data_IF_715146541688
#
_entry.id   IF_715146541688
#
_cell.length_a   1.000
_cell.length_b   1.000
_cell.length_c   1.000
_cell.angle_alpha   90.00
_cell.angle_beta   90.00
_cell.angle_gamma   90.00
#
_symmetry.space_group_name_H-M   'P 1'
#
loop_
_entity.id
_entity.type
_entity.pdbx_description
1 polymer ?
#
# COMPACT_ATOMS: atom_id res chain seq x y z
N UNK A 1 -6.84 -1.46 16.89
CA UNK A 1 -5.98 -0.86 16.41
C UNK A 1 -7.12 -0.12 15.38
N UNK A 2 -7.35 1.33 15.83
CA UNK A 2 -8.22 1.68 14.64
C UNK A 2 -7.51 1.89 13.21
N UNK A 3 -8.33 1.13 12.28
CA UNK A 3 -7.72 0.79 11.05
C UNK A 3 -7.92 1.87 10.20
N UNK A 4 -6.49 2.58 8.85
CA UNK A 4 -6.70 3.26 8.24
C UNK A 4 -8.11 3.00 7.68
N UNK A 5 -8.54 4.51 7.23
CA UNK A 5 -9.92 4.62 6.90
C UNK A 5 -9.89 4.06 5.76
N UNK A 6 -10.84 2.59 5.52
CA UNK A 6 -10.77 2.41 4.24
C UNK A 6 -11.53 3.20 2.57
N UNK A 7 -12.62 4.23 2.90
CA UNK A 7 -13.22 5.36 2.75
C UNK A 7 -12.62 6.53 3.00
N UNK A 8 -13.01 7.58 2.20
CA UNK A 8 -12.99 9.02 2.56
C UNK A 8 -13.16 9.93 1.31
N UNK A 9 -13.76 10.51 1.59
CA UNK A 9 -14.56 11.73 0.60
C UNK A 9 -12.97 13.19 0.82
N UNK A 10 -12.89 13.02 -0.47
CA UNK A 10 -11.97 14.64 -0.40
C UNK A 10 -12.75 15.59 -0.86
N UNK A 11 -12.38 16.97 -1.37
CA UNK A 11 -13.05 18.35 -1.49
C UNK A 11 -13.16 17.54 -3.25
N UNK A 12 -14.68 18.08 -3.84
CA UNK A 12 -14.56 18.17 -5.26
C UNK A 12 -15.11 17.12 -5.56
N UNK A 13 -15.91 16.06 -4.35
CA UNK A 13 -16.10 14.77 -4.98
C UNK A 13 -15.47 14.10 -5.25
N UNK A 14 -13.96 14.02 -4.82
CA UNK A 14 -12.98 13.06 -4.63
C UNK A 14 -13.56 11.86 -3.84
N UNK A 15 -13.29 10.82 -4.24
CA UNK A 15 -13.58 9.71 -3.50
C UNK A 15 -12.31 8.82 -3.78
N UNK A 16 -11.73 7.72 -2.43
CA UNK A 16 -10.52 7.84 -2.29
C UNK A 16 -10.68 5.87 -1.24
N UNK A 17 -10.44 4.93 -1.65
CA UNK A 17 -10.77 4.01 -1.40
C UNK A 17 -9.30 3.32 -1.01
N UNK A 18 -8.80 2.68 0.36
CA UNK A 18 -7.65 2.31 0.57
C UNK A 18 -7.49 0.69 -0.15
N UNK A 19 -6.02 0.75 -0.53
CA UNK A 19 -5.70 -0.69 -1.30
C UNK A 19 -4.55 -1.55 -0.29
N UNK A 20 -3.66 -0.14 0.35
CA UNK A 20 -2.63 -0.71 1.23
C UNK A 20 -2.14 -0.36 2.33
N UNK A 21 -2.19 -0.61 3.27
CA UNK A 21 -1.09 -0.10 4.29
C UNK A 21 0.37 -0.54 5.28
N UNK A 22 0.92 0.10 5.58
CA UNK A 22 1.81 -0.16 6.49
C UNK A 22 2.29 0.49 7.87
N UNK A 23 2.43 0.34 9.19
CA UNK A 23 2.87 0.77 10.18
C UNK A 23 4.29 1.59 10.15
N UNK A 24 4.12 2.51 10.89
CA UNK A 24 5.33 3.30 11.14
C UNK A 24 5.41 4.43 12.21
N UNK A 25 6.05 5.84 11.57
CA UNK A 25 5.94 6.78 12.63
C UNK A 25 6.03 8.00 11.77
N UNK A 26 5.22 8.90 11.80
CA UNK A 26 5.30 10.00 11.38
C UNK A 26 6.14 10.90 12.22
N UNK A 27 6.88 11.68 11.63
CA UNK A 27 7.84 12.59 12.25
C UNK A 27 7.83 13.65 11.76
N UNK A 28 7.31 14.78 12.96
CA UNK A 28 7.23 16.06 13.19
C UNK A 28 8.32 17.09 14.04
N UNK A 29 8.05 18.23 13.94
CA UNK A 29 9.41 18.97 14.81
C UNK A 29 8.39 18.69 16.44
N UNK A 30 7.76 17.99 16.83
CA UNK A 30 7.94 17.50 18.55
C UNK A 30 8.35 15.91 18.69
N UNK A 31 8.55 15.29 17.20
CA UNK A 31 9.21 14.10 17.45
C UNK A 31 8.62 13.33 16.51
N UNK A 32 8.88 11.20 17.17
CA UNK A 32 7.94 10.38 16.17
C UNK A 32 6.61 10.22 16.98
N UNK A 33 5.70 10.14 16.15
CA UNK A 33 4.56 9.90 16.60
C UNK A 33 4.21 9.05 15.41
N UNK A 34 3.53 7.18 15.98
CA UNK A 34 3.14 6.24 15.74
C UNK A 34 2.16 6.66 14.94
N UNK A 35 1.73 5.72 13.75
CA UNK A 35 1.18 6.28 12.77
C UNK A 35 1.30 5.02 11.43
N UNK A 36 0.08 4.97 10.77
CA UNK A 36 0.02 3.96 9.81
C UNK A 36 -0.07 4.84 8.21
N UNK A 37 0.79 4.80 7.27
CA UNK A 37 0.42 5.39 5.81
C UNK A 37 0.07 4.51 5.17
N UNK A 38 -1.02 4.98 4.37
CA UNK A 38 -1.65 3.83 3.22
C UNK A 38 -2.01 4.72 1.83
N UNK A 39 -1.86 3.82 1.05
CA UNK A 39 -2.32 3.45 -0.65
C UNK A 39 -3.41 3.74 -0.44
N UNK A 40 -4.12 4.81 -1.53
CA UNK A 40 -5.54 5.12 -1.88
C UNK A 40 -5.80 5.29 -3.46
N UNK A 41 -6.83 4.53 -3.93
CA UNK A 41 -6.88 4.53 -4.99
C UNK A 41 -8.13 5.32 -5.54
N UNK A 42 -8.60 6.35 -5.83
CA UNK A 42 -9.41 7.15 -7.19
C UNK A 42 -10.09 6.69 -7.98
N UNK A 43 -11.22 6.57 -8.28
CA UNK A 43 -11.61 6.44 -9.42
C UNK A 43 -12.45 7.28 -10.23
N UNK A 44 -12.45 8.39 -9.53
CA UNK A 44 -12.63 9.81 -10.29
C UNK A 44 -11.87 10.21 -11.27
N UNK A 45 -11.98 10.94 -12.36
CA UNK A 45 -11.06 11.02 -13.56
C UNK A 45 -10.60 12.35 -13.20
N UNK A 46 -10.70 13.28 -12.27
CA UNK A 46 -10.19 14.31 -12.00
C UNK A 46 -9.42 14.42 -10.89
N UNK A 47 -9.12 13.36 -10.13
CA UNK A 47 -8.19 13.05 -9.79
C UNK A 47 -7.10 12.35 -9.66
N UNK A 48 -5.92 12.30 -9.10
CA UNK A 48 -4.99 11.22 -9.02
C UNK A 48 -5.61 9.60 -8.79
N UNK A 49 -5.15 8.78 -9.82
CA UNK A 49 -5.20 7.67 -9.74
C UNK A 49 -4.89 6.81 -8.21
N UNK A 50 -4.15 7.79 -7.91
CA UNK A 50 -3.14 7.03 -6.63
C UNK A 50 -2.80 8.45 -6.16
N UNK A 51 -3.04 7.97 -4.41
CA UNK A 51 -2.35 8.85 -3.60
C UNK A 51 -2.05 8.24 -2.17
N UNK A 52 -1.36 8.56 -1.25
CA UNK A 52 -0.59 8.24 -0.18
C UNK A 52 -1.09 9.31 0.99
N UNK A 53 -1.63 8.42 2.33
CA UNK A 53 -2.28 9.22 3.40
C UNK A 53 -1.66 8.60 4.22
N UNK A 54 -0.96 9.60 5.57
CA UNK A 54 -0.66 8.92 6.71
C UNK A 54 -1.79 9.91 7.84
N UNK A 55 -2.46 8.39 8.49
CA UNK A 55 -3.15 8.75 9.85
C UNK A 55 -2.37 8.12 11.02
N UNK A 56 -2.62 9.06 12.00
CA UNK A 56 -2.36 8.38 13.85
C UNK A 56 -3.16 7.51 14.04
N UNK A 57 -2.30 6.50 14.80
CA UNK A 57 -3.10 5.19 15.60
C UNK A 57 -4.96 5.15 15.96
N UNK A 58 -5.06 6.64 16.36
CA UNK A 58 -6.52 7.38 16.54
C UNK A 58 -7.38 7.67 15.17
N UNK A 59 -6.90 7.14 13.91
CA UNK A 59 -7.12 7.87 12.93
C UNK A 59 -7.32 8.83 12.48
N UNK A 60 -6.64 10.13 13.32
CA UNK A 60 -6.31 11.18 12.79
C UNK A 60 -5.30 11.41 11.78
N UNK A 61 -6.08 12.79 10.41
CA UNK A 61 -5.01 12.42 9.36
C UNK A 61 -3.84 13.99 9.69
N UNK A 62 -2.91 12.91 9.52
CA UNK A 62 -1.30 13.71 9.49
C UNK A 62 -0.91 14.15 8.09
N UNK A 63 -0.94 13.81 7.31
CA UNK A 63 -0.35 13.88 5.75
C UNK A 63 -0.96 13.55 4.85
N UNK A 64 -1.06 14.15 3.50
CA UNK A 64 -2.17 13.88 2.58
C UNK A 64 -0.68 13.99 1.26
N UNK A 65 -0.93 13.15 0.49
CA UNK A 65 0.52 13.13 -0.58
C UNK A 65 -0.53 12.66 -1.44
N UNK A 66 -0.23 13.30 -3.02
CA UNK A 66 -0.73 13.10 -4.58
C UNK A 66 -0.40 12.14 -4.85
N UNK A 67 -0.24 11.32 -5.32
CA UNK A 67 0.71 10.51 -6.55
C UNK A 67 0.86 11.34 -7.58
N UNK A 68 1.50 10.08 -8.59
CA UNK A 68 2.04 11.16 -9.42
C UNK A 68 0.90 10.97 -10.78
N UNK A 69 0.69 12.82 -10.73
CA UNK A 69 -0.32 12.95 -12.06
C UNK A 69 0.38 12.64 -13.49
N UNK A 70 1.53 11.71 -13.72
CA UNK A 70 2.29 11.78 -15.08
C UNK A 70 2.17 10.49 -15.27
N UNK A 71 1.70 9.31 -14.46
CA UNK A 71 1.59 8.01 -14.23
C UNK A 71 0.42 6.99 -13.83
N UNK A 72 -0.51 6.70 -14.00
CA UNK A 72 -2.08 6.28 -13.48
C UNK A 72 -1.45 4.64 -13.17
N UNK A 73 -0.22 4.40 -12.71
CA UNK A 73 0.15 3.08 -12.43
C UNK A 73 0.54 2.58 -10.99
N UNK A 74 0.27 1.38 -10.50
CA UNK A 74 0.23 1.07 -9.05
C UNK A 74 2.33 1.38 -8.59
N UNK A 75 2.91 0.44 -9.77
CA UNK A 75 4.34 0.50 -9.54
C UNK A 75 4.75 2.38 -9.45
N UNK A 76 4.17 3.17 -9.52
CA UNK A 76 4.80 4.25 -9.98
C UNK A 76 4.29 4.94 -8.39
N UNK A 77 3.38 5.07 -7.26
CA UNK A 77 3.00 4.53 -6.27
C UNK A 77 3.74 4.03 -5.43
N UNK A 78 4.23 2.97 -5.66
CA UNK A 78 5.19 2.03 -4.81
C UNK A 78 6.37 2.99 -5.18
N UNK A 79 7.07 3.50 -6.22
CA UNK A 79 8.00 3.73 -6.37
C UNK A 79 8.23 5.18 -5.46
N UNK A 80 7.24 6.11 -5.78
CA UNK A 80 6.90 7.31 -4.73
C UNK A 80 7.14 6.81 -3.60
N UNK A 81 6.37 5.60 -2.66
CA UNK A 81 6.61 5.20 -1.37
C UNK A 81 8.12 5.17 -1.19
N UNK A 82 8.47 4.72 -2.01
CA UNK A 82 9.99 4.23 -1.57
C UNK A 82 11.05 5.18 -1.21
N UNK A 83 10.78 6.71 -2.62
CA UNK A 83 11.45 7.47 -2.53
C UNK A 83 11.20 8.25 -1.71
N UNK A 84 9.88 8.91 -1.76
CA UNK A 84 8.85 10.36 -0.68
C UNK A 84 9.33 9.47 0.60
N UNK A 85 8.97 8.01 1.15
CA UNK A 85 8.53 8.02 2.37
C UNK A 85 9.55 6.79 2.88
N UNK A 86 10.46 6.56 1.94
CA UNK A 86 11.37 5.49 2.64
C UNK A 86 10.59 4.20 3.04
N UNK A 87 9.24 3.94 2.21
CA UNK A 87 8.70 2.48 2.65
C UNK A 87 9.26 1.87 1.29
N UNK A 88 9.66 0.71 1.53
CA UNK A 88 10.28 -0.56 1.01
C UNK A 88 8.49 -1.10 0.56
N UNK A 89 9.26 -1.65 -1.00
CA UNK A 89 7.72 -2.25 -1.39
C UNK A 89 7.31 -3.70 -0.80
N UNK A 90 8.30 -4.51 0.02
CA UNK A 90 7.49 -5.36 1.15
C UNK A 90 6.94 -5.13 2.00
N UNK A 91 6.99 -4.35 2.34
CA UNK A 91 6.60 -3.35 3.84
C UNK A 91 4.96 -3.75 3.83
N UNK A 92 4.62 -3.13 2.40
CA UNK A 92 2.93 -3.26 2.30
C UNK A 92 2.02 -4.03 3.12
N UNK A 93 0.66 -4.12 3.53
CA UNK A 93 -0.27 -5.19 3.15
C UNK A 93 -1.29 -4.72 3.14
N UNK A 94 -1.67 -5.45 2.39
CA UNK A 94 -3.41 -5.54 1.86
C UNK A 94 -4.19 -5.18 3.01
N UNK A 95 -5.09 -4.04 2.29
CA UNK A 95 -6.43 -3.77 3.32
C UNK A 95 -7.45 -5.12 2.89
N UNK A 96 -7.83 -5.25 4.43
CA UNK A 96 -9.04 -6.85 4.43
C UNK A 96 -9.87 -6.57 3.09
N UNK A 97 -10.18 -7.69 2.40
CA UNK A 97 -11.28 -7.49 1.17
C UNK A 97 -12.66 -7.07 1.80
N UNK A 98 -12.81 -5.53 1.20
CA UNK A 98 -14.15 -5.01 1.63
C UNK A 98 -15.41 -5.76 1.41
N UNK A 99 -16.42 -5.18 1.92
CA UNK A 99 -17.55 -5.42 1.48
C UNK A 99 -18.29 -4.94 0.22
N UNK A 100 -19.15 -5.22 -0.57
CA UNK A 100 -19.60 -4.46 -1.87
C UNK A 100 -20.38 -3.19 -1.47
N UNK A 101 -20.85 -3.20 -0.25
CA UNK A 101 -21.49 -2.36 0.25
C UNK A 101 -21.07 -0.75 0.65
N UNK A 102 -19.66 -1.00 0.56
CA UNK A 102 -18.52 -0.19 1.16
C UNK A 102 -18.33 0.73 -0.24
N UNK A 103 -18.40 0.84 -1.07
CA UNK A 103 -18.83 1.14 -2.36
C UNK A 103 -19.63 1.74 -2.64
N UNK A 104 -19.32 3.27 -3.39
CA UNK A 104 -20.42 4.07 -4.35
C UNK A 104 -20.55 3.41 -5.93
N UNK A 105 -22.04 3.57 -6.39
CA UNK A 105 -22.02 2.59 -7.24
C UNK A 105 -21.47 3.21 -8.57
N UNK A 106 -20.96 1.65 -9.44
CA UNK A 106 -20.04 1.71 -10.13
C UNK A 106 -18.29 2.15 -9.80
N UNK A 107 -17.77 2.27 -8.17
CA UNK A 107 -16.38 2.36 -8.16
C UNK A 107 -15.86 1.04 -7.99
N UNK A 108 -16.47 -0.05 -7.51
CA UNK A 108 -15.86 -1.16 -6.91
C UNK A 108 -14.89 -1.81 -8.25
N UNK A 109 -15.58 -2.02 -9.45
CA UNK A 109 -14.86 -2.69 -11.01
C UNK A 109 -13.33 -1.93 -10.71
N UNK A 110 -13.25 -0.24 -10.51
CA UNK A 110 -12.11 0.25 -10.64
C UNK A 110 -11.29 -0.05 -9.87
N UNK A 111 -11.55 -0.53 -8.57
CA UNK A 111 -10.74 -0.78 -7.12
C UNK A 111 -10.36 -1.83 -7.17
N UNK A 112 -11.35 -3.18 -8.18
CA UNK A 112 -10.71 -4.69 -7.83
C UNK A 112 -9.74 -4.62 -8.97
N UNK A 113 -9.36 -3.83 -10.10
CA UNK A 113 -8.38 -3.71 -10.77
C UNK A 113 -7.16 -2.81 -10.41
N UNK A 114 -7.34 -2.17 -9.52
CA UNK A 114 -5.89 -0.99 -9.08
C UNK A 114 -5.64 -1.91 -7.84
N UNK A 115 -6.65 -2.98 -6.88
CA UNK A 115 -6.22 -3.70 -6.09
C UNK A 115 -5.23 -5.00 -6.80
N UNK A 116 -5.82 -5.93 -8.08
CA UNK A 116 -4.99 -6.40 -8.49
C UNK A 116 -3.67 -6.01 -9.49
N UNK A 117 -3.63 -4.87 -9.68
CA UNK A 117 -2.23 -3.94 -9.98
C UNK A 117 -1.37 -4.17 -9.36
N UNK A 118 -1.99 -3.29 -7.79
CA UNK A 118 -0.47 -3.07 -6.84
C UNK A 118 -0.56 -4.54 -6.37
N UNK A 119 -1.23 -5.70 -6.08
CA UNK A 119 -1.13 -7.21 -5.89
C UNK A 119 0.41 -7.35 -6.48
N UNK A 120 0.18 -7.24 -7.70
CA UNK A 120 1.56 -8.23 -9.07
C UNK A 120 2.58 -7.28 -9.19
N UNK A 121 2.99 -5.84 -8.21
CA UNK A 121 3.65 -4.86 -8.18
C UNK A 121 4.44 -5.29 -7.00
N UNK A 122 3.73 -5.72 -6.08
CA UNK A 122 4.26 -6.20 -4.85
C UNK A 122 4.93 -7.60 -4.57
N UNK A 123 4.45 -8.63 -5.44
CA UNK A 123 4.37 -10.39 -5.02
C UNK A 123 6.41 -10.19 -5.27
N UNK A 124 6.62 -10.18 -6.21
CA UNK A 124 8.20 -10.47 -6.95
C UNK A 124 8.98 -9.68 -5.49
N UNK A 125 9.14 -8.57 -5.02
CA UNK A 125 9.56 -7.98 -4.23
C UNK A 125 9.59 -8.52 -3.09
N UNK A 126 7.89 -9.12 -2.55
CA UNK A 126 7.96 -9.69 -0.99
C UNK A 126 9.01 -11.05 -1.04
N UNK A 127 8.58 -11.80 -2.04
CA UNK A 127 8.85 -12.58 -2.41
C UNK A 127 10.48 -12.66 -2.16
N UNK A 128 11.02 -11.94 -2.79
CA UNK A 128 12.49 -11.49 -2.90
C UNK A 128 13.11 -11.59 -1.21
N UNK A 129 12.64 -10.16 -1.20
CA UNK A 129 12.78 -9.68 0.33
C UNK A 129 12.54 -11.14 1.69
N UNK A 130 11.74 -11.90 1.77
CA UNK A 130 12.21 -12.78 2.57
C UNK A 130 12.71 -14.40 2.42
N UNK A 131 12.95 -14.55 0.96
CA UNK A 131 13.80 -15.29 0.83
C UNK A 131 15.00 -14.66 1.18
N UNK A 132 15.35 -13.99 1.21
CA UNK A 132 16.79 -13.19 1.38
C UNK A 132 16.79 -12.78 2.41
N UNK A 133 15.75 -12.59 3.54
CA UNK A 133 16.00 -13.11 5.21
C UNK A 133 16.03 -14.98 5.84
N UNK A 134 15.21 -15.38 5.30
CA UNK A 134 15.26 -16.51 5.26
C UNK A 134 16.54 -17.16 5.19
N UNK A 135 16.92 -17.25 4.04
CA UNK A 135 18.39 -17.59 3.43
C UNK A 135 19.89 -17.91 4.21
N UNK A 136 19.64 -16.45 4.97
CA UNK A 136 20.63 -16.01 6.16
C UNK A 136 21.70 -15.32 4.62
N UNK A 137 21.32 -15.05 3.30
CA UNK A 137 22.47 -14.41 2.57
C UNK A 137 23.04 -12.96 3.26
N UNK A 138 24.54 -13.10 3.44
CA UNK A 138 25.08 -11.58 3.45
C UNK A 138 24.65 -10.56 2.98
N UNK A 139 24.15 -9.35 3.17
CA UNK A 139 23.68 -8.46 2.35
C UNK A 139 25.31 -7.96 1.41
N UNK A 140 25.01 -7.70 0.26
CA UNK A 140 26.17 -6.70 -0.12
C UNK A 140 26.01 -5.52 0.06
N UNK A 141 25.08 -4.76 0.35
CA UNK A 141 24.80 -3.29 1.19
C UNK A 141 23.89 -3.58 2.39
N UNK A 142 24.64 -3.12 3.53
CA UNK A 142 23.66 -2.72 4.90
C UNK A 142 22.37 -2.12 4.82
N UNK A 143 21.73 -3.00 5.68
CA UNK A 143 20.21 -1.63 6.02
C UNK A 143 20.56 -0.75 7.04
N UNK A 144 19.79 0.80 6.93
CA UNK A 144 19.82 1.48 8.04
C UNK A 144 19.52 0.67 9.26
N UNK A 145 19.83 1.26 10.59
CA UNK A 145 19.73 1.35 11.41
C UNK A 145 18.00 0.86 12.19
N UNK A 146 17.63 -0.43 12.14
CA UNK A 146 16.27 -0.87 12.43
C UNK A 146 16.13 -1.61 11.00
N UNK A 147 16.91 -1.88 10.10
CA UNK A 147 16.91 -3.14 9.27
C UNK A 147 15.79 -3.15 8.36
N UNK A 148 15.29 -3.87 7.76
CA UNK A 148 14.70 -4.53 6.79
C UNK A 148 13.86 -5.80 7.11
N UNK A 149 12.51 -5.62 7.61
CA UNK A 149 11.85 -6.84 8.14
C UNK A 149 10.82 -7.16 6.96
N UNK A 150 11.33 -8.45 6.69
CA UNK A 150 10.10 -8.40 5.46
C UNK A 150 9.02 -9.53 6.07
N UNK A 151 7.74 -9.27 5.36
CA UNK A 151 6.48 -10.09 5.72
C UNK A 151 6.89 -11.45 5.42
N UNK A 152 6.14 -12.46 6.15
CA UNK A 152 6.31 -13.76 5.99
C UNK A 152 5.69 -13.85 4.57
N UNK A 153 6.40 -14.46 3.44
CA UNK A 153 5.56 -14.31 2.20
C UNK A 153 5.00 -15.90 1.25
N UNK A 154 5.39 -17.17 2.45
CA UNK A 154 4.58 -18.27 2.60
C UNK A 154 3.60 -18.94 3.48
N UNK A 155 3.24 -17.39 4.63
CA UNK A 155 2.42 -18.31 5.39
C UNK A 155 1.04 -18.16 4.60
N UNK A 156 0.54 -19.17 4.88
CA UNK A 156 -1.21 -19.78 4.71
C UNK A 156 -2.17 -18.35 4.88
N UNK A 157 -1.95 -17.56 4.11
CA UNK A 157 -2.71 -16.11 4.48
C UNK A 157 -3.71 -15.97 3.31
N UNK A 158 -5.12 -15.05 3.68
CA UNK A 158 -5.72 -14.49 2.45
C UNK A 158 -5.12 -13.58 1.23
N UNK A 159 -4.20 -13.12 1.96
CA UNK A 159 -3.32 -11.87 1.29
C UNK A 159 -2.03 -12.27 0.48
N UNK A 160 -1.37 -13.35 0.96
CA UNK A 160 -0.47 -14.16 -0.31
C UNK A 160 -1.36 -14.99 -1.18
N UNK A 161 -2.16 -15.57 -0.75
CA UNK A 161 -3.21 -15.84 -2.15
C UNK A 161 -3.52 -15.08 -2.61
N UNK A 162 -4.07 -13.94 -2.50
CA UNK A 162 -4.54 -12.92 -3.67
C UNK A 162 -3.03 -12.50 -4.27
N UNK A 163 -2.21 -12.24 -3.67
CA UNK A 163 -1.17 -11.56 -4.18
C UNK A 163 -0.89 -13.22 -5.66
N UNK A 164 -0.47 -14.34 -5.44
CA UNK A 164 -0.34 -15.21 -5.90
C UNK A 164 -1.15 -15.12 -7.39
N UNK A 165 -2.60 -15.23 -6.93
CA UNK A 165 -3.82 -15.59 -7.65
C UNK A 165 -3.74 -14.24 -8.66
N UNK A 166 -3.29 -12.56 -8.32
CA UNK A 166 -2.96 -11.90 -9.32
C UNK A 166 -1.59 -12.13 -10.09
N UNK A 167 -1.15 -12.90 -10.01
CA UNK A 167 0.47 -12.64 -10.55
C UNK A 167 0.05 -13.97 -11.72
N UNK A 168 -0.19 -15.41 -11.24
CA UNK A 168 -0.72 -16.22 -12.45
C UNK A 168 -1.83 -16.23 -12.90
N UNK A 169 -2.98 -15.57 -12.86
CA UNK A 169 -3.79 -15.20 -13.46
C UNK A 169 -4.07 -14.17 -15.24
N UNK A 170 -2.76 -13.98 -15.17
CA UNK A 170 -2.46 -13.14 -16.52
C UNK A 170 -1.68 -14.24 -17.54
N UNK A 171 -1.80 -15.44 -17.26
CA UNK A 171 -1.12 -16.44 -17.98
C UNK A 171 -1.84 -16.88 -19.10
N UNK A 172 -3.32 -16.23 -19.70
CA UNK A 172 -4.17 -16.94 -20.40
C UNK A 172 -4.83 -16.02 -21.41
#
# INVERSE_FOLDING_TARGET
MKSVPFYFSGDDDGHFYALAWCDGFYVNSGGNVPSAIAIYFSPSPAFTRYSMSIHSLNGDHHLYHRGPDYTPAAEAIIIDGMVTFSVPPYAWTLVSKPESSLFLAGHEPGYQQARADLCRCLYAPRMKAWSAASLRSAPFFLPPKGGFVPRDAYADTFENQEFLQATIGHET
#
